data_IF_915225097032
#
_entry.id   IF_915225097032
#
_cell.length_a   1.000
_cell.length_b   1.000
_cell.length_c   1.000
_cell.angle_alpha   90.00
_cell.angle_beta   90.00
_cell.angle_gamma   90.00
#
_symmetry.space_group_name_H-M   'P 1'
#
loop_
_entity.id
_entity.type
_entity.pdbx_description
1 polymer ?
#
# COMPACT_ATOMS: atom_id res chain seq x y z
N UNK A 1 0.17 23.63 26.86
CA UNK A 1 0.39 23.80 25.62
C UNK A 1 1.95 23.16 24.93
N UNK A 2 1.56 22.66 24.76
CA UNK A 2 2.35 21.62 23.72
C UNK A 2 2.02 21.25 22.68
N UNK A 3 1.68 22.27 21.51
CA UNK A 3 1.08 22.01 20.21
C UNK A 3 2.20 21.22 19.49
N UNK A 4 1.72 19.83 19.20
CA UNK A 4 1.78 19.51 18.83
C UNK A 4 2.13 19.40 17.08
N UNK A 5 2.63 20.19 16.31
CA UNK A 5 2.95 20.39 14.90
C UNK A 5 3.05 19.00 14.19
N UNK A 6 1.50 18.38 13.78
CA UNK A 6 1.29 17.75 12.73
C UNK A 6 2.14 18.53 11.79
N UNK A 7 3.93 17.99 11.57
CA UNK A 7 4.38 17.76 10.12
C UNK A 7 4.10 17.17 9.46
N UNK A 8 3.30 17.45 8.53
CA UNK A 8 2.70 16.17 7.65
C UNK A 8 4.27 15.38 6.87
N UNK A 9 4.67 14.72 7.33
CA UNK A 9 5.88 13.62 6.81
C UNK A 9 4.49 12.93 5.83
N UNK A 10 4.91 13.16 4.41
CA UNK A 10 4.18 12.15 4.05
C UNK A 10 4.52 10.66 4.08
N UNK A 11 4.27 9.57 4.70
CA UNK A 11 4.63 8.88 5.21
C UNK A 11 4.43 7.98 4.08
N UNK A 12 5.71 6.95 3.73
CA UNK A 12 6.11 6.33 2.46
C UNK A 12 5.99 4.87 3.10
N UNK A 13 5.55 3.67 1.49
CA UNK A 13 5.24 2.44 1.95
C UNK A 13 6.48 1.79 2.51
N UNK A 14 7.79 2.41 2.54
CA UNK A 14 9.16 1.84 3.23
C UNK A 14 8.97 2.34 4.59
N UNK A 15 8.54 3.31 5.18
CA UNK A 15 8.29 3.55 6.71
C UNK A 15 7.03 2.38 7.40
N UNK A 16 6.74 2.04 6.81
CA UNK A 16 5.45 0.68 7.64
C UNK A 16 6.09 -0.44 7.67
N UNK A 17 6.04 -1.03 8.81
CA UNK A 17 6.89 -2.14 9.47
C UNK A 17 6.88 -2.99 8.70
N UNK A 18 8.48 -3.91 8.55
CA UNK A 18 8.34 -5.38 7.69
C UNK A 18 7.60 -6.16 7.56
N UNK A 19 6.45 -6.03 8.78
CA UNK A 19 5.54 -7.51 8.62
C UNK A 19 4.53 -7.16 7.58
N UNK A 20 4.11 -5.07 7.83
CA UNK A 20 2.94 -4.52 7.57
C UNK A 20 3.25 -5.02 5.96
N UNK A 21 4.52 -4.41 5.40
CA UNK A 21 5.48 -4.60 3.98
C UNK A 21 5.05 -5.87 3.47
N UNK A 22 5.01 -7.14 4.13
CA UNK A 22 5.08 -8.49 3.80
C UNK A 22 3.64 -8.66 3.61
N UNK A 23 2.57 -8.20 4.67
CA UNK A 23 1.51 -8.53 4.55
C UNK A 23 0.65 -7.86 3.37
N UNK A 24 0.80 -6.46 2.74
CA UNK A 24 0.19 -6.05 1.60
C UNK A 24 0.95 -7.08 0.31
N UNK A 25 2.26 -7.81 0.39
CA UNK A 25 2.77 -8.48 -0.66
C UNK A 25 2.42 -9.77 -0.66
N UNK A 26 1.81 -10.72 0.42
CA UNK A 26 1.08 -11.49 0.72
C UNK A 26 -0.39 -11.60 -0.09
N UNK A 27 -0.93 -9.94 0.22
CA UNK A 27 -2.37 -9.77 -0.38
C UNK A 27 -1.97 -10.00 -2.58
N UNK A 28 -1.48 -8.69 -2.60
CA UNK A 28 -0.65 -8.91 -3.53
C UNK A 28 -0.93 -10.06 -5.03
N UNK A 29 -0.38 -11.09 -3.94
CA UNK A 29 0.09 -12.47 -4.77
C UNK A 29 -1.13 -13.54 -4.39
N UNK A 30 -1.79 -13.36 -3.17
CA UNK A 30 -2.66 -14.05 -3.11
C UNK A 30 -3.99 -13.63 -3.72
N UNK A 31 -4.23 -12.10 -3.82
CA UNK A 31 -5.53 -12.13 -4.61
C UNK A 31 -5.06 -12.29 -6.15
N UNK A 32 -3.95 -12.48 -6.84
CA UNK A 32 -3.84 -13.06 -8.14
C UNK A 32 -4.67 -14.42 -8.50
N UNK A 33 -5.96 -13.83 -8.85
CA UNK A 33 -7.01 -14.99 -9.10
C UNK A 33 -6.29 -14.76 -10.62
N UNK A 34 -7.01 -16.16 -10.74
CA UNK A 34 -6.28 -16.22 -12.34
C UNK A 34 -6.74 -16.40 -13.11
N UNK A 35 -6.93 -15.24 -14.70
CA UNK A 35 -7.72 -14.70 -15.17
C UNK A 35 -6.59 -14.86 -16.27
N UNK A 36 -6.51 -15.70 -17.22
CA UNK A 36 -6.05 -15.36 -18.52
C UNK A 36 -5.26 -14.22 -19.02
N UNK A 37 -3.70 -14.52 -19.95
CA UNK A 37 -3.47 -14.89 -21.48
C UNK A 37 -1.87 -15.16 -20.83
N UNK A 38 -1.81 -16.02 -21.42
CA UNK A 38 -0.50 -15.97 -22.65
C UNK A 38 -0.15 -15.18 -23.86
N UNK A 39 1.35 -14.54 -24.01
CA UNK A 39 0.90 -13.67 -24.56
C UNK A 39 1.39 -12.22 -24.44
N UNK A 40 2.74 -11.57 -23.94
CA UNK A 40 2.88 -10.28 -23.38
C UNK A 40 2.73 -9.97 -22.15
N UNK A 41 3.64 -9.02 -21.82
CA UNK A 41 4.42 -8.97 -20.37
C UNK A 41 2.95 -7.87 -19.79
N UNK A 42 1.92 -8.62 -18.45
CA UNK A 42 1.11 -7.21 -17.92
C UNK A 42 1.86 -6.29 -16.97
N UNK A 43 1.38 -5.64 -17.27
CA UNK A 43 2.03 -4.15 -16.03
C UNK A 43 0.60 -5.24 -15.00
N UNK A 44 1.51 -5.36 -13.70
CA UNK A 44 0.84 -6.19 -12.66
C UNK A 44 -0.89 -5.88 -12.29
N UNK A 45 -1.68 -6.58 -13.05
CA UNK A 45 -3.21 -5.89 -12.96
C UNK A 45 -3.74 -5.92 -11.70
N UNK A 46 -3.10 -5.88 -10.45
CA UNK A 46 -3.85 -5.74 -9.17
C UNK A 46 -2.46 -5.39 -8.33
N UNK A 47 -2.07 -4.39 -8.34
CA UNK A 47 -0.82 -3.92 -7.46
C UNK A 47 -1.70 -3.04 -6.39
N UNK A 48 -1.79 -2.79 -4.93
CA UNK A 48 -2.24 -2.33 -4.50
C UNK A 48 -1.64 -0.58 -4.12
N UNK A 49 -2.77 -0.11 -4.43
CA UNK A 49 -2.82 1.33 -4.42
C UNK A 49 -2.29 2.19 -3.57
N UNK A 50 -3.02 1.99 -2.67
CA UNK A 50 -3.37 2.46 -1.23
C UNK A 50 -3.29 2.08 0.21
N UNK A 51 -2.56 2.03 0.91
CA UNK A 51 -2.86 1.52 2.46
C UNK A 51 -3.49 2.81 3.37
N UNK A 52 -4.79 2.32 4.14
CA UNK A 52 -5.25 2.76 5.23
C UNK A 52 -4.42 2.52 6.20
N UNK A 53 -4.00 3.70 7.24
CA UNK A 53 -3.26 3.03 8.57
C UNK A 53 -3.82 3.39 9.62
N UNK A 54 -5.35 4.73 9.32
CA UNK A 54 -5.60 5.19 10.67
C UNK A 54 -7.32 4.68 10.42
N UNK A 55 -8.10 5.21 10.65
CA UNK A 55 -9.47 5.46 10.63
C UNK A 55 -10.02 6.83 9.82
N UNK A 56 -8.99 7.78 10.54
CA UNK A 56 -9.02 9.06 9.65
C UNK A 56 -8.98 8.80 8.08
N UNK A 57 -9.56 10.01 7.00
CA UNK A 57 -9.47 10.39 5.54
C UNK A 57 -8.00 10.30 5.21
N UNK A 58 -7.64 11.41 5.72
CA UNK A 58 -6.15 11.56 5.62
C UNK A 58 -4.80 10.61 5.72
N UNK A 59 -5.15 9.62 6.61
CA UNK A 59 -4.20 8.39 7.28
C UNK A 59 -3.99 7.12 6.36
N UNK A 60 -3.84 8.00 5.13
CA UNK A 60 -3.42 6.69 3.91
C UNK A 60 -2.35 6.96 3.09
N UNK A 61 -1.56 5.56 3.15
CA UNK A 61 -0.20 6.14 2.15
C UNK A 61 -0.56 5.69 0.95
N UNK A 62 0.04 6.39 0.25
CA UNK A 62 -0.22 6.02 -1.43
C UNK A 62 1.22 5.29 -1.73
N UNK A 63 1.06 4.15 -2.97
CA UNK A 63 1.95 4.08 -3.00
C UNK A 63 2.45 3.81 -4.62
N UNK A 64 1.66 4.81 -5.81
CA UNK A 64 2.03 5.22 -6.70
C UNK A 64 0.93 5.45 -6.87
#
# INVERSE_FOLDING_TARGET
LLNKMSVGYETLFADLPPQAQSCVHFIERYLEVPGMSTFSPPLSPLSVKWVGVRKFRDSIIKIF
#
